data_IF_244568009624
#
_entry.id   IF_244568009624
#
_cell.length_a   1.000
_cell.length_b   1.000
_cell.length_c   1.000
_cell.angle_alpha   90.00
_cell.angle_beta   90.00
_cell.angle_gamma   90.00
#
_symmetry.space_group_name_H-M   'P 1'
#
loop_
_entity.id
_entity.type
_entity.pdbx_description
1 polymer ?
#
# COMPACT_ATOMS: atom_id res chain seq x y z
N UNK A 1 -6.14 -2.94 2.11
CA UNK A 1 -5.12 -3.37 1.83
C UNK A 1 -3.94 -4.46 2.74
N UNK A 2 -3.06 -4.87 2.49
CA UNK A 2 -2.27 -5.19 3.08
C UNK A 2 -1.81 -5.00 4.82
N UNK A 3 -1.64 -3.70 4.30
CA UNK A 3 -1.11 -2.47 5.41
C UNK A 3 -1.71 -2.44 6.79
N UNK A 4 -3.18 -2.58 6.96
CA UNK A 4 -3.81 -3.08 8.03
C UNK A 4 -3.69 -4.26 9.09
N UNK A 5 -2.70 -5.29 7.69
CA UNK A 5 -2.79 -6.53 8.86
C UNK A 5 -0.94 -6.67 9.58
N UNK A 6 -0.10 -6.23 8.03
CA UNK A 6 1.23 -5.74 8.60
C UNK A 6 1.55 -5.01 9.94
N UNK A 7 0.54 -3.67 10.06
CA UNK A 7 1.19 -3.02 11.41
C UNK A 7 -0.15 -3.23 12.10
N UNK A 8 -0.81 -4.18 12.26
CA UNK A 8 -1.45 -4.49 13.06
C UNK A 8 -2.62 -3.50 13.69
N UNK A 9 -2.95 -2.67 12.78
CA UNK A 9 -3.98 -1.84 12.62
C UNK A 9 -5.30 -2.42 12.69
N UNK A 10 -5.74 -3.48 12.41
CA UNK A 10 -7.10 -4.06 12.53
C UNK A 10 -7.03 -4.25 13.82
N UNK A 11 -6.35 -4.63 14.73
CA UNK A 11 -6.60 -4.84 15.97
C UNK A 11 -7.36 -3.80 17.06
N UNK A 12 -8.16 -3.75 18.00
CA UNK A 12 -8.82 -3.12 18.84
C UNK A 12 -8.26 -2.62 19.75
N UNK A 13 -7.87 -0.70 19.55
CA UNK A 13 -6.74 -0.27 20.59
C UNK A 13 -7.30 0.32 21.79
N UNK A 14 -6.74 0.24 23.05
CA UNK A 14 -7.21 0.53 24.73
C UNK A 14 -7.95 2.07 24.46
N UNK A 15 -6.99 2.87 23.56
CA UNK A 15 -7.31 4.20 23.70
C UNK A 15 -6.56 5.09 22.14
N UNK A 16 -7.20 6.19 21.67
CA UNK A 16 -6.89 6.70 20.89
C UNK A 16 -5.47 7.60 20.78
N UNK A 17 -4.76 7.70 21.97
CA UNK A 17 -3.23 7.95 21.80
C UNK A 17 -2.41 6.62 21.43
N UNK A 18 -2.52 5.57 21.69
CA UNK A 18 -1.73 4.37 21.30
C UNK A 18 -1.98 3.83 19.89
N UNK A 19 -3.56 3.76 19.20
CA UNK A 19 -4.13 3.95 18.18
C UNK A 19 -3.07 5.15 17.02
N UNK A 20 -3.02 6.40 17.34
CA UNK A 20 -2.69 7.75 16.95
C UNK A 20 -0.77 7.15 16.93
N UNK A 21 -0.34 6.56 17.69
CA UNK A 21 1.42 6.74 18.04
C UNK A 21 1.48 5.33 17.07
N UNK A 22 0.40 4.73 16.53
CA UNK A 22 0.85 3.07 15.71
C UNK A 22 0.62 3.77 14.64
N UNK A 23 -0.24 4.51 14.12
CA UNK A 23 -1.03 4.88 12.84
C UNK A 23 0.76 6.10 12.35
N UNK A 24 0.88 6.60 13.02
CA UNK A 24 2.03 7.78 12.95
C UNK A 24 3.57 6.78 12.20
N UNK A 25 4.20 5.91 13.27
CA UNK A 25 4.83 4.94 12.94
C UNK A 25 4.63 4.53 11.76
N UNK A 26 3.46 3.73 11.80
CA UNK A 26 2.75 2.52 10.25
C UNK A 26 2.86 3.51 8.74
N UNK A 27 2.65 4.79 8.95
CA UNK A 27 3.36 5.61 7.64
C UNK A 27 4.34 5.93 7.52
N UNK A 28 5.37 6.45 8.61
CA UNK A 28 6.62 6.56 8.54
C UNK A 28 7.38 5.57 8.05
N UNK A 29 6.96 4.24 8.27
CA UNK A 29 7.16 2.70 7.87
C UNK A 29 7.13 2.37 6.30
N UNK A 30 6.40 2.88 6.19
CA UNK A 30 5.37 2.64 4.52
C UNK A 30 5.98 3.86 3.72
N UNK A 31 6.57 5.08 3.76
CA UNK A 31 7.15 6.15 2.99
C UNK A 31 8.97 6.18 3.05
N UNK A 32 9.20 5.73 4.33
CA UNK A 32 10.64 5.83 4.56
C UNK A 32 11.16 4.48 4.43
N UNK A 33 10.92 3.25 4.98
CA UNK A 33 11.70 2.06 5.08
C UNK A 33 11.55 1.44 4.41
N UNK A 34 9.83 0.97 3.70
CA UNK A 34 9.23 -0.07 2.82
C UNK A 34 9.76 0.16 1.29
N UNK A 35 10.08 -0.83 0.76
CA UNK A 35 10.06 -1.29 -0.60
C UNK A 35 9.02 -1.53 -1.14
N UNK A 36 8.88 -0.70 -2.26
CA UNK A 36 7.84 -0.95 -3.09
C UNK A 36 7.75 -1.61 -4.15
N UNK A 37 7.57 -3.05 -4.45
CA UNK A 37 7.74 -3.60 -6.28
C UNK A 37 6.88 -2.53 -7.53
N UNK A 38 6.29 -2.20 -7.15
CA UNK A 38 5.63 -0.61 -8.09
C UNK A 38 6.99 -0.01 -8.36
N UNK A 39 7.38 0.39 -7.14
CA UNK A 39 8.41 1.90 -7.45
C UNK A 39 9.76 0.90 -7.70
N UNK A 40 10.00 0.14 -8.39
CA UNK A 40 11.00 -0.85 -8.91
C UNK A 40 12.07 -0.72 -7.63
N UNK A 41 11.51 -1.49 -6.22
CA UNK A 41 11.93 -1.49 -4.83
C UNK A 41 12.42 -0.22 -4.24
N UNK A 42 12.34 1.13 -4.48
CA UNK A 42 12.32 2.21 -4.09
C UNK A 42 11.45 2.42 -3.22
N UNK A 43 12.15 3.18 -2.38
CA UNK A 43 10.67 3.56 -0.45
C UNK A 43 9.64 5.10 -1.92
N UNK A 44 8.78 5.70 -1.06
CA UNK A 44 8.23 6.84 -1.92
C UNK A 44 8.87 8.11 -1.55
N UNK A 45 9.22 8.26 -0.20
CA UNK A 45 10.13 9.26 0.20
C UNK A 45 11.24 9.60 -0.89
N UNK A 46 12.17 8.60 -0.97
CA UNK A 46 12.76 8.95 -2.55
C UNK A 46 12.32 9.06 -3.77
N UNK A 47 11.41 8.31 -3.84
CA UNK A 47 10.99 8.48 -5.45
C UNK A 47 9.97 10.42 -5.43
N UNK A 48 9.21 10.75 -4.14
CA UNK A 48 9.37 11.87 -4.45
C UNK A 48 9.74 12.83 -4.27
N UNK A 49 11.20 12.49 -4.27
CA UNK A 49 12.00 13.58 -4.09
C UNK A 49 12.33 14.09 -5.97
N UNK A 50 12.44 12.62 -6.94
CA UNK A 50 12.66 12.57 -8.20
C UNK A 50 11.51 12.42 -9.11
N UNK A 51 11.96 13.73 -9.64
CA UNK A 51 11.01 14.09 -10.75
C UNK A 51 10.17 13.38 -11.74
N UNK A 52 11.82 12.14 -12.37
CA UNK A 52 10.97 11.81 -13.86
C UNK A 52 11.31 10.30 -13.20
N UNK A 53 10.73 9.46 -12.29
CA UNK A 53 10.75 7.97 -11.79
C UNK A 53 10.15 7.72 -13.13
N UNK A 54 10.27 6.50 -13.70
CA UNK A 54 9.95 5.04 -14.77
C UNK A 54 8.86 4.10 -13.11
N UNK A 55 7.71 4.39 -13.51
CA UNK A 55 6.57 3.56 -12.41
C UNK A 55 6.48 2.42 -13.60
N UNK A 56 6.28 0.96 -12.66
CA UNK A 56 5.79 0.16 -13.53
C UNK A 56 4.43 0.20 -13.71
N UNK A 57 3.81 -0.38 -14.62
CA UNK A 57 2.43 -0.24 -15.28
C UNK A 57 2.09 -1.32 -15.28
N UNK A 58 0.76 -1.70 -15.14
CA UNK A 58 0.10 -2.74 -15.44
C UNK A 58 -0.75 -2.87 -16.31
N UNK A 59 -0.70 -4.09 -17.15
CA UNK A 59 -2.04 -4.03 -18.37
C UNK A 59 -3.31 -4.01 -17.54
N UNK A 60 -4.63 -2.94 -17.38
CA UNK A 60 -5.72 -3.60 -17.55
C UNK A 60 -6.49 -4.92 -17.89
N UNK A 61 -6.70 -6.13 -17.27
CA UNK A 61 -7.71 -6.73 -17.88
C UNK A 61 -9.03 -6.34 -18.70
N UNK A 62 -9.22 -6.24 -19.72
CA UNK A 62 -11.07 -6.07 -20.65
C UNK A 62 -11.92 -6.74 -19.27
N UNK A 63 -12.90 -6.39 -18.59
CA UNK A 63 -13.84 -7.15 -17.87
C UNK A 63 -14.56 -7.89 -18.48
N UNK A 64 -14.10 -8.08 -19.95
CA UNK A 64 -15.45 -8.65 -21.04
C UNK A 64 -15.50 -10.14 -20.34
N UNK A 65 -15.85 -10.62 -19.33
CA UNK A 65 -16.18 -11.93 -18.25
C UNK A 65 -17.92 -12.30 -18.88
N UNK A 66 -17.60 -12.93 -19.94
CA UNK A 66 -19.09 -13.18 -20.10
C UNK A 66 -19.63 -14.14 -18.67
N UNK A 67 -20.32 -13.88 -18.47
CA UNK A 67 -20.41 -14.93 -17.11
C UNK A 67 -21.02 -15.96 -17.67
N UNK A 68 -20.61 -17.31 -16.93
CA UNK A 68 -21.56 -18.38 -17.99
C UNK A 68 -22.33 -18.79 -17.20
N UNK A 69 -23.46 -18.24 -18.12
CA UNK A 69 -24.89 -18.75 -17.29
C UNK A 69 -25.22 -20.55 -17.05
N UNK A 70 -25.25 -21.18 -16.10
CA UNK A 70 -25.31 -22.10 -15.06
C UNK A 70 -26.65 -22.04 -15.83
N UNK A 71 -27.24 -23.13 -16.39
CA UNK A 71 -28.54 -23.67 -17.28
C UNK A 71 -28.38 -24.87 -16.14
#
# INVERSE_FOLDING_TARGET
>A
GILKYEFGLIDTFENFKNLSQQLDQSIYYYNNLRPHFSLNYNIPSQVHMKNNVKLKTYKKQNQNRKIPTLI
#
